data_IF_090782942453
#
_entry.id   IF_090782942453
#
_cell.length_a   1.000
_cell.length_b   1.000
_cell.length_c   1.000
_cell.angle_alpha   90.00
_cell.angle_beta   90.00
_cell.angle_gamma   90.00
#
_symmetry.space_group_name_H-M   'P 1'
#
loop_
_entity.id
_entity.type
_entity.pdbx_description
1 polymer ?
#
# COMPACT_ATOMS: atom_id res chain seq x y z
N UNK A 1 -20.52 10.79 6.93
CA UNK A 1 -20.55 11.92 8.01
C UNK A 1 -19.62 11.66 8.72
N UNK A 2 -18.09 12.07 8.92
CA UNK A 2 -16.75 12.12 9.28
C UNK A 2 -17.09 12.83 11.20
N UNK A 3 -16.94 11.67 11.63
CA UNK A 3 -17.12 11.55 13.28
C UNK A 3 -15.84 12.32 14.23
N UNK A 4 -15.72 13.17 14.50
CA UNK A 4 -14.67 13.76 15.51
C UNK A 4 -14.40 13.22 16.61
N UNK A 5 -13.67 12.32 16.95
CA UNK A 5 -13.15 11.54 18.25
C UNK A 5 -11.92 12.23 19.27
N UNK A 6 -12.48 12.25 20.54
CA UNK A 6 -11.14 12.75 21.00
C UNK A 6 -10.53 11.40 21.58
N UNK A 7 -9.00 11.71 21.68
CA UNK A 7 -8.21 11.07 22.02
C UNK A 7 -6.72 11.81 23.27
N UNK A 8 -6.44 11.23 23.74
CA UNK A 8 -5.32 11.01 24.24
C UNK A 8 -3.80 11.38 23.41
N UNK A 9 -3.09 12.20 23.70
CA UNK A 9 -1.76 12.00 22.83
C UNK A 9 -1.46 11.04 23.55
N UNK A 10 -0.81 10.61 24.27
CA UNK A 10 -0.11 9.49 24.68
C UNK A 10 -0.64 8.04 24.18
N UNK A 11 -2.07 7.88 24.34
CA UNK A 11 -2.80 6.61 23.23
C UNK A 11 -2.42 6.93 21.67
N UNK A 12 -2.75 8.04 21.30
CA UNK A 12 -2.14 8.18 19.56
C UNK A 12 -0.63 7.71 19.05
N UNK A 13 0.19 8.02 20.13
CA UNK A 13 1.64 8.26 20.29
C UNK A 13 1.78 6.96 20.38
N UNK A 14 1.34 6.00 21.02
CA UNK A 14 1.08 4.73 21.18
C UNK A 14 1.05 3.93 20.21
N UNK A 15 -0.60 4.47 19.64
CA UNK A 15 -0.77 3.24 18.62
C UNK A 15 -0.05 3.63 17.36
N UNK A 16 0.62 4.79 17.29
CA UNK A 16 1.62 5.21 16.26
C UNK A 16 2.58 4.19 15.91
N UNK A 17 3.76 4.60 17.30
CA UNK A 17 4.76 3.85 17.62
C UNK A 17 4.47 2.02 16.84
N UNK A 18 3.33 1.83 17.73
CA UNK A 18 3.09 0.36 17.35
C UNK A 18 3.18 0.21 15.97
N UNK A 19 2.05 0.93 15.37
CA UNK A 19 1.96 0.08 13.89
C UNK A 19 2.86 0.52 12.81
N UNK A 20 3.93 1.99 13.33
CA UNK A 20 5.36 1.99 12.50
C UNK A 20 5.73 0.22 12.38
N UNK A 21 6.27 0.57 14.12
CA UNK A 21 7.23 -0.86 14.29
C UNK A 21 6.73 -1.85 13.87
N UNK A 22 5.35 -2.50 13.57
CA UNK A 22 4.96 -3.27 12.89
C UNK A 22 4.96 -3.32 11.30
N UNK A 23 4.89 -2.13 10.88
CA UNK A 23 5.03 -2.04 8.99
C UNK A 23 6.67 -2.22 8.90
N UNK A 24 7.65 -1.42 9.62
CA UNK A 24 8.84 -1.82 10.02
C UNK A 24 9.68 -3.30 9.75
N UNK A 25 8.61 -3.74 10.44
CA UNK A 25 9.54 -5.12 10.61
C UNK A 25 8.64 -6.39 9.91
N UNK A 26 7.86 -6.11 9.25
CA UNK A 26 7.28 -6.82 7.46
C UNK A 26 7.27 -6.28 6.57
N UNK A 27 8.31 -4.66 6.35
CA UNK A 27 9.00 -4.61 5.11
C UNK A 27 10.31 -4.74 4.83
N UNK A 28 10.76 -4.82 3.72
CA UNK A 28 12.30 -5.61 3.83
C UNK A 28 13.01 -3.73 3.58
N UNK A 29 12.79 -2.50 3.66
CA UNK A 29 13.13 -1.38 3.45
C UNK A 29 12.69 -0.09 4.74
N UNK A 30 13.99 0.13 5.11
CA UNK A 30 13.95 1.83 6.24
C UNK A 30 13.08 2.26 5.31
N UNK A 31 12.01 2.73 6.48
CA UNK A 31 10.76 3.51 6.04
C UNK A 31 10.72 5.08 6.38
N UNK A 32 11.81 5.70 6.09
CA UNK A 32 12.24 7.09 5.89
C UNK A 32 10.67 7.95 6.78
N UNK A 33 9.47 7.61 5.63
CA UNK A 33 8.58 8.07 6.15
C UNK A 33 7.35 7.40 5.61
N UNK A 34 6.27 7.34 6.51
CA UNK A 34 5.11 6.29 5.30
C UNK A 34 4.42 7.68 4.77
N UNK A 35 4.67 7.98 3.39
CA UNK A 35 4.12 9.34 2.68
C UNK A 35 2.50 8.14 1.90
N UNK A 36 1.82 8.03 3.16
CA UNK A 36 0.46 7.66 2.85
C UNK A 36 -0.16 6.17 2.28
N UNK A 37 0.66 5.41 1.44
CA UNK A 37 0.14 4.02 0.90
C UNK A 37 0.77 2.63 0.87
N UNK A 38 0.15 1.87 1.36
CA UNK A 38 1.16 0.76 1.39
C UNK A 38 1.43 0.11 0.14
N UNK A 39 1.01 0.13 -0.92
CA UNK A 39 1.23 -0.40 -2.34
C UNK A 39 2.63 0.36 -2.11
N UNK A 40 2.56 1.98 -2.51
CA UNK A 40 3.51 2.60 -2.92
C UNK A 40 4.75 2.84 -2.44
N UNK A 41 4.27 2.71 -1.18
CA UNK A 41 5.33 3.49 0.17
C UNK A 41 6.32 1.67 -0.15
N UNK A 42 5.42 1.01 0.57
CA UNK A 42 6.30 -0.57 0.81
C UNK A 42 6.15 -1.71 -0.22
N UNK A 43 5.87 -1.39 -1.26
CA UNK A 43 6.18 -2.69 -2.44
C UNK A 43 5.32 -3.61 -2.56
N UNK A 44 4.33 -3.36 -1.06
CA UNK A 44 3.86 -4.62 -0.56
C UNK A 44 2.54 -4.93 -1.42
N UNK A 45 2.57 -5.86 -2.64
CA UNK A 45 1.43 -6.11 -3.92
C UNK A 45 0.79 -7.37 -3.21
N UNK A 46 -0.36 -7.95 -4.16
CA UNK A 46 -1.26 -8.86 -3.94
C UNK A 46 -0.92 -9.38 -2.71
N UNK A 47 -0.47 -11.16 -2.78
CA UNK A 47 -0.13 -11.59 -2.01
C UNK A 47 0.30 -10.81 -0.41
N UNK A 48 1.58 -10.51 -0.95
CA UNK A 48 2.56 -9.64 0.08
C UNK A 48 1.69 -8.83 0.80
N UNK A 49 0.89 -7.99 0.40
CA UNK A 49 0.08 -6.75 1.10
C UNK A 49 -1.30 -7.73 1.94
N UNK A 50 -1.67 -9.05 1.23
CA UNK A 50 -2.64 -9.82 2.09
C UNK A 50 -2.12 -10.59 2.76
N UNK A 51 -0.61 -10.69 3.27
CA UNK A 51 -0.22 -11.94 4.01
C UNK A 51 0.24 -10.49 5.46
N UNK A 52 0.81 -9.48 5.03
CA UNK A 52 0.54 -8.65 5.95
C UNK A 52 -0.25 -7.64 7.08
N UNK A 53 -1.84 -8.18 5.87
CA UNK A 53 -2.90 -7.84 6.72
C UNK A 53 -3.48 -8.42 8.07
N UNK A 54 -3.16 -9.71 7.23
CA UNK A 54 -3.48 -11.28 7.79
C UNK A 54 -2.58 -11.09 9.41
N UNK A 55 -1.67 -10.94 8.88
CA UNK A 55 -0.35 -11.00 10.19
C UNK A 55 -0.94 -9.70 11.23
N UNK A 56 -1.33 -8.80 10.86
CA UNK A 56 -1.52 -7.37 11.35
C UNK A 56 -3.11 -7.58 12.07
N UNK A 57 -3.73 -8.01 11.72
CA UNK A 57 -5.82 -8.17 12.02
C UNK A 57 -5.05 -9.68 13.17
N UNK A 58 -4.04 -10.80 12.94
CA UNK A 58 -4.41 -11.56 13.68
C UNK A 58 -3.56 -11.75 15.37
N UNK A 59 -2.03 -10.46 14.70
CA UNK A 59 -1.13 -10.14 15.92
C UNK A 59 -2.09 -9.18 16.95
N UNK A 60 -3.15 -8.18 16.75
CA UNK A 60 -3.36 -7.09 17.26
C UNK A 60 -5.05 -7.48 17.85
N UNK A 61 -5.76 -9.05 17.52
CA UNK A 61 -7.13 -9.69 17.56
C UNK A 61 -8.12 -8.29 16.97
N UNK A 62 -8.01 -8.07 15.94
CA UNK A 62 -8.79 -6.89 15.18
C UNK A 62 -9.68 -7.88 14.62
N UNK A 63 -11.39 -7.18 14.42
CA UNK A 63 -12.33 -7.18 13.91
C UNK A 63 -11.84 -6.35 12.54
N UNK A 64 -12.49 -7.23 11.35
CA UNK A 64 -11.88 -7.63 10.26
C UNK A 64 -13.60 -7.55 9.09
N UNK A 65 -14.45 -7.93 9.65
CA UNK A 65 -15.90 -8.03 9.04
C UNK A 65 -16.35 -7.04 7.89
N UNK A 66 -15.91 -6.03 7.99
CA UNK A 66 -16.73 -4.72 7.36
C UNK A 66 -15.52 -4.60 6.14
N UNK A 67 -14.35 -5.61 6.66
CA UNK A 67 -12.95 -4.83 5.64
C UNK A 67 -13.23 -5.23 4.27
N UNK A 68 -12.89 -5.22 2.91
CA UNK A 68 -12.71 -5.26 1.62
C UNK A 68 -11.73 -5.39 1.15
N UNK A 69 -10.84 -6.35 0.92
CA UNK A 69 -9.64 -6.34 0.30
C UNK A 69 -9.59 -5.53 -0.78
N UNK A 70 -10.65 -6.39 -1.71
CA UNK A 70 -10.71 -6.07 -3.38
C UNK A 70 -11.20 -4.61 -3.22
N UNK A 71 -11.61 -3.94 -2.39
CA UNK A 71 -11.77 -2.73 -2.82
C UNK A 71 -10.28 -1.47 -2.28
N UNK A 72 -9.66 -2.19 -1.93
CA UNK A 72 -7.72 -1.90 -1.68
C UNK A 72 -6.67 -2.01 -2.06
N UNK A 73 -6.93 -3.58 -2.54
CA UNK A 73 -5.85 -3.78 -3.18
C UNK A 73 -6.42 -4.71 -4.95
N UNK A 74 -5.31 -4.89 -5.11
CA UNK A 74 -5.14 -6.13 -6.38
C UNK A 74 -4.70 -7.43 -5.74
N UNK A 75 -5.55 -8.56 -6.50
CA UNK A 75 -5.00 -9.68 -5.73
C UNK A 75 -3.66 -10.01 -6.89
N UNK A 76 -3.14 -10.72 -6.54
CA UNK A 76 -2.21 -11.66 -7.44
C UNK A 76 -2.78 -12.27 -8.63
N UNK A 77 -3.24 -12.91 -8.69
CA UNK A 77 -4.10 -12.99 -10.38
C UNK A 77 -4.06 -12.19 -11.09
N UNK A 78 -4.83 -10.95 -10.75
CA UNK A 78 -4.74 -9.32 -11.43
C UNK A 78 -3.53 -8.71 -11.63
N UNK A 79 -2.80 -8.91 -11.14
CA UNK A 79 -1.23 -8.16 -11.44
C UNK A 79 -0.36 -9.57 -12.39
N UNK A 80 -0.77 -10.66 -11.96
CA UNK A 80 0.16 -12.06 -12.95
C UNK A 80 -0.05 -12.58 -13.26
N UNK A 81 -1.83 -12.57 -14.07
CA UNK A 81 -2.13 -13.42 -14.75
C UNK A 81 -1.78 -13.61 -16.21
N UNK A 82 -1.50 -14.82 -16.91
CA UNK A 82 -0.89 -15.58 -18.51
C UNK A 82 -1.39 -14.45 -19.21
N UNK A 83 -2.27 -13.33 -19.23
CA UNK A 83 -2.41 -12.34 -20.40
C UNK A 83 -1.78 -11.21 -19.75
N UNK A 84 -1.07 -10.77 -18.57
CA UNK A 84 -0.26 -10.07 -17.87
C UNK A 84 1.23 -9.73 -18.47
N UNK A 85 1.43 -11.34 -18.28
CA UNK A 85 2.69 -12.05 -18.73
C UNK A 85 3.33 -11.73 -20.29
N UNK A 86 2.12 -12.22 -21.12
CA UNK A 86 1.93 -12.15 -22.29
C UNK A 86 1.89 -10.42 -22.91
N UNK A 87 1.24 -9.97 -22.46
CA UNK A 87 1.49 -8.20 -22.78
C UNK A 87 2.89 -7.73 -22.65
N UNK A 88 3.46 -8.03 -21.22
CA UNK A 88 4.72 -7.64 -20.57
C UNK A 88 5.87 -8.12 -21.67
N UNK A 89 5.87 -9.32 -22.05
CA UNK A 89 6.46 -9.58 -23.05
C UNK A 89 6.71 -9.65 -24.14
N UNK A 90 5.25 -9.20 -24.93
CA UNK A 90 5.44 -8.32 -25.85
C UNK A 90 5.99 -6.79 -26.25
N UNK A 91 5.74 -6.39 -24.66
CA UNK A 91 6.50 -4.55 -24.70
C UNK A 91 7.58 -5.14 -24.40
N UNK A 92 8.51 -5.87 -23.70
CA UNK A 92 9.23 -6.11 -23.66
C UNK A 92 10.60 -6.43 -24.94
N UNK A 93 10.01 -7.42 -25.72
CA UNK A 93 10.37 -7.61 -26.83
C UNK A 93 10.91 -6.73 -28.14
N UNK A 94 9.79 -5.58 -27.28
CA UNK A 94 10.20 -4.45 -28.45
C UNK A 94 11.16 -3.20 -27.89
N UNK A 95 11.14 -3.06 -26.61
CA UNK A 95 11.67 -2.33 -25.43
C UNK A 95 13.12 -2.65 -25.61
N UNK A 96 13.33 -3.91 -25.50
CA UNK A 96 14.99 -4.12 -25.21
C UNK A 96 16.02 -3.86 -26.52
N UNK A 97 15.70 -4.15 -27.72
CA UNK A 97 16.14 -3.93 -29.14
C UNK A 97 16.21 -2.04 -29.21
N UNK A 98 15.64 -1.51 -28.75
CA UNK A 98 15.06 -0.44 -29.04
C UNK A 98 16.09 0.34 -27.84
N UNK A 99 16.23 -0.09 -26.77
CA UNK A 99 17.32 0.09 -25.43
C UNK A 99 18.75 -0.31 -26.20
N UNK A 100 18.41 -1.21 -26.83
CA UNK A 100 20.07 -1.43 -27.05
C UNK A 100 20.53 -0.41 -28.61
N UNK A 101 19.56 0.47 -29.36
CA UNK A 101 20.19 1.21 -30.14
C UNK A 101 20.38 2.61 -29.35
N UNK A 102 19.46 3.07 -28.31
CA UNK A 102 20.13 3.93 -27.24
C UNK A 102 21.12 3.87 -26.93
N UNK A 103 21.38 2.42 -26.53
CA UNK A 103 22.79 2.58 -25.44
C UNK A 103 23.77 2.25 -27.07
N UNK A 104 23.65 1.97 -28.53
CA UNK A 104 24.69 2.43 -29.39
C UNK A 104 24.42 3.54 -29.96
N UNK A 105 23.97 4.26 -29.36
CA UNK A 105 23.93 5.91 -29.82
C UNK A 105 24.46 6.50 -28.96
N UNK A 106 25.32 5.82 -27.72
CA UNK A 106 25.76 6.89 -27.27
C UNK A 106 24.66 7.43 -25.99
N UNK A 107 24.01 7.20 -25.98
CA UNK A 107 22.30 8.14 -25.62
C UNK A 107 21.95 9.10 -26.50
N UNK A 108 22.53 9.47 -27.44
CA UNK A 108 22.21 10.42 -28.08
C UNK A 108 20.58 10.63 -28.54
N UNK A 109 19.88 8.98 -28.59
CA UNK A 109 18.44 9.29 -28.82
C UNK A 109 18.09 8.63 -27.56
N UNK A 110 17.31 8.81 -27.01
CA UNK A 110 16.57 8.71 -25.28
C UNK A 110 15.12 7.36 -25.89
N UNK A 111 14.55 6.51 -25.49
CA UNK A 111 13.70 6.11 -25.50
C UNK A 111 13.79 5.81 -24.18
N UNK A 112 12.09 6.44 -23.68
CA UNK A 112 11.31 6.49 -22.84
C UNK A 112 11.17 4.41 -22.06
N UNK A 113 10.73 4.56 -20.90
CA UNK A 113 10.42 3.28 -20.18
C UNK A 113 8.92 3.09 -20.50
N UNK A 114 8.12 2.08 -21.36
CA UNK A 114 7.03 1.92 -21.73
C UNK A 114 6.30 1.96 -20.48
N UNK A 115 4.83 1.43 -20.40
CA UNK A 115 4.18 1.56 -19.24
C UNK A 115 3.74 -0.11 -19.59
N UNK A 116 4.21 -1.01 -18.69
CA UNK A 116 3.97 -2.55 -17.88
C UNK A 116 2.24 -2.75 -17.77
N UNK A 117 1.72 -3.82 -18.18
CA UNK A 117 0.37 -3.90 -17.64
C UNK A 117 0.49 -3.36 -16.70
N UNK A 118 -0.78 -2.73 -16.19
CA UNK A 118 -1.52 -2.17 -14.96
C UNK A 118 -2.92 -3.34 -14.85
N UNK A 119 -3.70 -3.35 -13.90
CA UNK A 119 -5.33 -4.08 -13.65
C UNK A 119 -5.54 -3.06 -13.80
N UNK A 120 -6.94 -3.31 -15.16
CA UNK A 120 -7.92 -2.23 -15.41
C UNK A 120 -9.18 -1.87 -14.33
N UNK A 121 -9.12 -2.46 -13.43
CA UNK A 121 -9.59 -1.90 -11.89
C UNK A 121 -9.39 -1.50 -11.40
N UNK A 122 -9.92 -0.08 -10.71
CA UNK A 122 -9.51 1.21 -9.44
C UNK A 122 -9.31 0.33 -8.41
N UNK A 123 -8.26 0.67 -7.57
CA UNK A 123 -8.46 0.49 -5.87
C UNK A 123 -8.22 1.59 -5.71
N UNK A 124 -8.24 2.04 -3.58
CA UNK A 124 -7.81 3.05 -3.47
C UNK A 124 -6.77 3.16 -2.81
N UNK A 125 -6.25 1.80 -2.60
CA UNK A 125 -4.71 1.47 -1.50
C UNK A 125 -5.19 1.76 0.06
N UNK A 126 -4.75 1.31 1.54
CA UNK A 126 -4.35 1.62 2.32
C UNK A 126 -3.64 2.98 2.81
N UNK A 127 -3.92 3.59 3.49
CA UNK A 127 -3.04 4.78 3.86
C UNK A 127 -2.24 4.07 5.48
N UNK A 128 -0.81 4.62 5.99
CA UNK A 128 -0.32 4.26 7.39
C UNK A 128 -1.93 4.57 8.27
N UNK A 129 -2.66 6.18 7.87
CA UNK A 129 -3.69 6.66 9.05
C UNK A 129 -5.10 5.03 9.27
N UNK A 130 -4.81 4.61 8.00
CA UNK A 130 -6.12 3.29 7.89
C UNK A 130 -6.05 2.28 9.11
N UNK A 131 -4.45 1.59 9.35
CA UNK A 131 -4.36 1.01 9.68
C UNK A 131 -4.04 1.45 11.54
N UNK A 132 -3.49 2.88 11.25
CA UNK A 132 -3.37 3.57 12.76
C UNK A 132 -5.04 3.48 13.08
N UNK A 133 -5.81 3.87 12.46
CA UNK A 133 -7.35 4.28 12.69
C UNK A 133 -8.00 2.69 13.04
N UNK A 134 -7.48 1.26 12.50
CA UNK A 134 -8.13 0.00 12.23
C UNK A 134 -7.61 -0.21 14.00
N UNK A 135 -5.97 -0.29 13.92
CA UNK A 135 -5.86 -0.27 15.76
C UNK A 135 -6.56 0.50 16.95
N UNK A 136 -6.98 1.87 16.72
CA UNK A 136 -6.80 2.74 17.57
C UNK A 136 -8.05 1.79 18.16
N UNK A 137 -9.17 1.71 16.80
CA UNK A 137 -11.07 1.26 17.11
C UNK A 137 -11.07 -0.26 17.63
N UNK A 138 -10.03 -0.88 17.21
CA UNK A 138 -10.20 -2.38 17.27
C UNK A 138 -10.93 -2.86 16.43
N UNK A 139 -11.38 -2.27 14.80
CA UNK A 139 -11.97 -2.69 14.27
C UNK A 139 -11.96 -1.87 12.83
N UNK A 140 -11.95 -2.32 11.36
CA UNK A 140 -11.73 -1.42 10.48
C UNK A 140 -13.05 -0.34 10.29
N UNK A 141 -12.53 0.96 10.16
CA UNK A 141 -13.00 2.47 9.81
C UNK A 141 -12.29 2.62 8.59
N UNK A 142 -13.09 2.92 7.38
CA UNK A 142 -12.50 3.74 6.49
C UNK A 142 -12.16 5.33 7.08
N UNK A 143 -10.56 5.85 6.36
CA UNK A 143 -10.14 6.87 7.22
C UNK A 143 -11.04 8.56 6.84
N UNK A 144 -11.96 8.82 6.69
CA UNK A 144 -12.62 9.57 6.00
C UNK A 144 -13.85 9.65 6.92
N UNK A 145 -14.25 8.33 8.05
CA UNK A 145 -15.47 8.47 8.93
C UNK A 145 -14.43 8.89 9.78
N UNK A 146 -13.24 8.81 10.10
CA UNK A 146 -13.04 9.35 11.82
C UNK A 146 -11.70 10.33 11.46
N UNK A 147 -11.77 11.47 12.52
CA UNK A 147 -10.94 12.18 12.45
C UNK A 147 -10.61 12.43 14.52
N UNK A 148 -9.54 12.38 14.75
CA UNK A 148 -9.12 12.45 16.05
C UNK A 148 -8.92 13.83 16.02
N UNK A 149 -9.35 13.91 17.24
CA UNK A 149 -8.92 15.52 18.11
C UNK A 149 -8.29 15.17 19.79
N UNK A 150 -6.99 16.27 19.72
CA UNK A 150 -6.50 15.79 20.80
C UNK A 150 -6.55 16.74 21.93
N UNK A 151 -7.06 15.78 23.09
CA UNK A 151 -8.01 15.86 24.26
C UNK A 151 -7.10 16.90 24.71
N UNK A 152 -7.02 18.06 25.34
CA UNK A 152 -6.04 19.08 25.59
C UNK A 152 -6.42 19.23 27.09
N UNK A 153 -5.40 17.88 27.61
CA UNK A 153 -5.48 18.05 29.43
C UNK A 153 -5.10 19.80 29.85
N UNK A 154 -6.44 19.91 31.26
CA UNK A 154 -5.73 20.71 31.32
C UNK A 154 -4.74 20.33 32.73
#
# INVERSE_FOLDING_TARGET
MEEIKQIEFSKLRHAYITVKNFIENESADDLESLKTKIVNDLGLTGDDNYFMLTKFVGKFELEYSDFEYDKHFHSEAELYDSSAALYNLLVVSVWLPLKTIELLTLNMIRIPKPSFYQPARQVSDMTFRDLLTWYIEGKYIPERNVRYAIRQGL
#
